data_IF_826657740879
#
_entry.id   IF_826657740879
#
_cell.length_a   1.000
_cell.length_b   1.000
_cell.length_c   1.000
_cell.angle_alpha   90.00
_cell.angle_beta   90.00
_cell.angle_gamma   90.00
#
_symmetry.space_group_name_H-M   'P 1'
#
loop_
_entity.id
_entity.type
_entity.pdbx_description
1 polymer ?
#
# COMPACT_ATOMS: atom_id res chain seq x y z
N UNK A 1 -5.89 8.88 11.29
CA UNK A 1 -5.96 6.97 10.66
C UNK A 1 -4.51 6.30 11.37
N UNK A 2 -5.01 5.71 12.17
CA UNK A 2 -4.06 4.70 12.72
C UNK A 2 -3.81 3.14 11.79
N UNK A 3 -2.70 3.16 11.65
CA UNK A 3 -2.51 1.54 11.30
C UNK A 3 -2.15 0.92 11.83
N UNK A 4 -2.91 0.60 12.65
CA UNK A 4 -2.82 -0.46 13.99
C UNK A 4 -2.07 -1.70 13.44
N UNK A 5 -1.85 -2.05 12.49
CA UNK A 5 -0.94 -3.21 12.00
C UNK A 5 0.06 -2.61 11.81
N UNK A 6 1.23 -3.72 12.00
CA UNK A 6 2.77 -4.00 12.24
C UNK A 6 3.56 -2.97 10.68
N UNK A 7 2.93 -2.02 9.86
CA UNK A 7 3.26 -1.59 8.97
C UNK A 7 4.83 -1.28 8.81
N UNK A 8 5.20 -2.16 7.98
CA UNK A 8 6.82 -2.31 7.06
C UNK A 8 7.14 -1.73 6.45
N UNK A 9 6.48 -1.10 5.70
CA UNK A 9 7.12 -0.15 4.37
C UNK A 9 5.81 0.68 4.00
N UNK A 10 6.43 1.76 3.30
CA UNK A 10 5.29 2.90 2.63
C UNK A 10 5.89 3.77 1.48
N UNK A 11 5.32 3.91 0.65
CA UNK A 11 5.68 4.89 -0.53
C UNK A 11 4.78 5.49 -1.09
N UNK A 12 4.79 6.57 -1.02
CA UNK A 12 3.75 7.81 -2.06
C UNK A 12 3.96 7.64 -3.36
N UNK A 13 3.05 7.67 -4.08
CA UNK A 13 3.33 7.78 -5.61
C UNK A 13 2.20 8.74 -5.95
N UNK A 14 2.52 9.96 -6.35
CA UNK A 14 1.46 11.29 -6.61
C UNK A 14 0.83 11.29 -5.45
N UNK A 15 -0.70 11.17 -5.54
CA UNK A 15 -1.18 11.57 -4.56
C UNK A 15 -1.67 10.60 -3.70
N UNK A 16 -1.31 9.16 -3.26
CA UNK A 16 -1.35 8.05 -2.85
C UNK A 16 -0.19 7.84 -2.38
N UNK A 17 -0.73 7.30 -1.09
CA UNK A 17 0.61 6.29 0.16
C UNK A 17 0.60 4.87 0.28
N UNK A 18 1.09 4.25 -0.69
CA UNK A 18 0.75 2.38 -0.20
C UNK A 18 1.73 2.47 0.90
N UNK A 19 0.92 1.00 1.65
CA UNK A 19 1.44 0.92 2.89
C UNK A 19 1.20 -0.95 2.69
N UNK A 20 2.69 -1.43 3.32
CA UNK A 20 2.31 -3.12 3.51
C UNK A 20 2.59 -2.75 4.85
N UNK A 21 1.13 -3.28 5.38
CA UNK A 21 1.00 -3.41 6.69
C UNK A 21 0.57 -5.20 7.57
N UNK A 22 1.46 -5.11 6.92
CA UNK A 22 1.60 -7.00 7.49
C UNK A 22 0.87 -7.99 7.17
N UNK A 23 -0.14 -8.34 8.42
CA UNK A 23 -1.59 -9.05 8.23
C UNK A 23 -2.39 -8.42 7.84
N UNK A 24 -2.32 -7.11 7.72
CA UNK A 24 -3.55 -5.98 7.48
C UNK A 24 -3.12 -5.68 5.62
N UNK A 25 -2.64 -6.47 4.84
CA UNK A 25 -2.26 -6.28 3.81
C UNK A 25 -1.46 -5.00 2.91
N UNK A 26 -2.06 -5.10 1.65
CA UNK A 26 -1.70 -3.41 0.98
C UNK A 26 -2.84 -3.10 1.24
N UNK A 27 -2.41 -2.06 1.63
CA UNK A 27 -3.19 -0.50 1.45
C UNK A 27 -2.73 1.04 1.40
N UNK A 28 -3.53 1.08 0.16
CA UNK A 28 -3.88 2.40 -0.31
C UNK A 28 -4.22 3.61 0.10
N UNK A 29 -3.85 4.93 0.32
CA UNK A 29 -4.15 5.43 1.10
C UNK A 29 -4.02 6.85 0.47
N UNK A 30 -5.07 7.71 -0.11
CA UNK A 30 -5.32 9.62 -1.04
C UNK A 30 -5.05 10.03 0.69
N UNK A 31 -4.13 10.71 -0.26
CA UNK A 31 -3.04 11.99 0.78
C UNK A 31 -3.20 13.20 -0.08
N UNK A 32 -4.14 13.18 -0.74
CA UNK A 32 -4.30 14.53 -1.57
C UNK A 32 -4.57 15.42 -0.91
N UNK A 33 -5.35 15.20 0.36
CA UNK A 33 -5.26 16.14 1.76
C UNK A 33 -4.86 15.78 2.44
N UNK A 34 -3.50 16.23 3.40
CA UNK A 34 -2.62 15.06 4.14
C UNK A 34 -3.51 15.01 5.68
N UNK A 35 -4.28 16.64 5.86
CA UNK A 35 -4.97 16.31 7.39
C UNK A 35 -6.16 15.65 7.13
N UNK A 36 -7.03 15.08 5.77
CA UNK A 36 -8.21 14.41 5.69
C UNK A 36 -7.58 13.18 5.16
N UNK A 37 -6.56 12.70 4.95
CA UNK A 37 -6.42 10.90 4.65
C UNK A 37 -7.06 10.11 4.56
N UNK A 38 -7.84 9.26 3.76
CA UNK A 38 -8.23 8.07 4.04
C UNK A 38 -8.05 6.91 3.37
N UNK A 39 -8.58 5.51 3.76
CA UNK A 39 -7.75 4.36 2.95
C UNK A 39 -8.98 4.40 1.92
N UNK A 40 -8.10 4.59 0.69
CA UNK A 40 -9.01 4.52 -0.70
C UNK A 40 -9.16 2.83 -1.24
N UNK A 41 -8.42 1.99 -0.86
CA UNK A 41 -8.37 0.52 -1.29
C UNK A 41 -7.54 -0.28 -0.28
N UNK A 42 -7.94 -1.48 -0.09
CA UNK A 42 -7.17 -2.66 0.76
C UNK A 42 -7.05 -3.57 0.07
N UNK A 43 -5.84 -4.37 -0.49
CA UNK A 43 -5.83 -5.48 -0.84
C UNK A 43 -5.19 -6.47 0.12
N UNK A 44 -6.01 -7.52 0.85
CA UNK A 44 -5.36 -9.04 1.01
C UNK A 44 -4.42 -9.36 0.75
N UNK A 45 -3.19 -9.41 1.73
CA UNK A 45 -2.08 -9.74 1.41
C UNK A 45 -1.65 -10.63 3.00
N UNK A 46 -1.45 -11.95 3.07
CA UNK A 46 -1.73 -12.53 4.23
C UNK A 46 -0.06 -11.43 5.26
N UNK A 47 1.32 -11.26 4.67
CA UNK A 47 2.56 -10.82 5.13
C UNK A 47 2.79 -9.80 3.94
N UNK A 48 2.30 -8.73 3.61
CA UNK A 48 3.28 -7.66 3.20
C UNK A 48 4.41 -6.66 4.20
N UNK A 49 5.52 -7.30 3.05
CA UNK A 49 6.96 -6.45 3.99
C UNK A 49 7.28 -5.58 3.32
N UNK A 50 7.58 -5.89 1.65
CA UNK A 50 8.43 -4.79 0.97
C UNK A 50 7.23 -4.30 -0.19
N UNK A 51 7.60 -2.80 -0.07
CA UNK A 51 6.73 -1.96 -1.47
C UNK A 51 7.68 -1.44 -1.91
N UNK A 52 7.43 -1.97 -3.66
CA UNK A 52 8.02 -0.88 -4.27
C UNK A 52 6.61 -0.30 -5.64
N UNK A 53 6.84 0.98 -5.59
CA UNK A 53 5.20 1.82 -6.51
C UNK A 53 5.99 2.30 -7.61
N UNK A 54 5.36 2.44 -8.75
CA UNK A 54 5.79 3.12 -9.68
C UNK A 54 4.30 4.18 -10.26
N UNK A 55 4.24 4.81 -10.97
CA UNK A 55 3.09 5.35 -11.76
C UNK A 55 1.91 4.47 -12.24
N UNK A 56 2.49 3.12 -12.85
CA UNK A 56 1.30 2.20 -13.17
C UNK A 56 1.55 1.30 -12.14
N UNK A 57 2.34 0.91 -11.59
CA UNK A 57 2.81 -0.67 -10.75
C UNK A 57 3.05 -0.60 -9.24
N UNK A 58 2.66 -1.39 -8.56
CA UNK A 58 2.76 -1.71 -7.26
C UNK A 58 3.12 -3.32 -6.94
N UNK A 59 4.80 -3.11 -6.55
CA UNK A 59 5.57 -4.38 -6.13
C UNK A 59 5.37 -4.87 -4.39
N UNK A 60 4.79 -5.33 -4.45
CA UNK A 60 4.58 -6.39 -3.11
C UNK A 60 5.45 -7.73 -2.96
N UNK A 61 6.36 -7.57 -1.61
CA UNK A 61 6.89 -8.98 -1.09
C UNK A 61 6.26 -9.14 -0.22
N UNK A 62 5.27 -10.54 -0.74
CA UNK A 62 4.79 -10.92 0.52
C UNK A 62 5.36 -12.19 1.01
N UNK A 63 5.52 -12.62 2.71
CA UNK A 63 6.43 -13.92 2.97
C UNK A 63 5.51 -15.46 2.82
N UNK A 64 4.35 -15.15 1.94
CA UNK A 64 4.28 -16.55 2.12
C UNK A 64 3.38 -16.80 0.39
N UNK A 65 3.33 -15.27 -0.17
CA UNK A 65 2.75 -15.30 -1.87
C UNK A 65 3.88 -15.36 -3.05
N UNK A 66 5.09 -14.59 -1.76
CA UNK A 66 6.15 -14.38 -2.95
C UNK A 66 6.02 -12.45 -3.44
N UNK A 67 6.39 -12.41 -4.56
CA UNK A 67 6.58 -11.35 -5.52
C UNK A 67 5.00 -10.91 -5.88
N UNK A 68 4.34 -10.29 -5.37
CA UNK A 68 2.80 -9.53 -5.63
C UNK A 68 2.91 -8.34 -6.90
N UNK A 69 2.38 -8.08 -7.99
CA UNK A 69 2.22 -7.60 -9.01
C UNK A 69 0.61 -6.50 -9.37
N UNK A 70 0.60 -5.19 -8.57
CA UNK A 70 -0.77 -4.57 -8.95
C UNK A 70 -0.36 -3.62 -10.23
N UNK A 71 -1.73 -3.08 -10.81
CA UNK A 71 -1.58 -2.03 -11.59
C UNK A 71 -2.35 -0.91 -10.68
N UNK A 72 -1.03 -0.04 -10.53
CA UNK A 72 -1.91 1.39 -9.89
C UNK A 72 -2.45 2.23 -10.83
N UNK A 73 -3.98 1.89 -10.74
CA UNK A 73 -4.95 2.32 -11.58
C UNK A 73 -5.71 3.41 -10.35
N UNK A 74 -5.15 3.48 -9.41
CA UNK A 74 -5.95 4.91 -8.58
C UNK A 74 -4.92 6.10 -8.30
N UNK A 75 -3.58 6.16 -8.83
CA UNK A 75 -2.44 7.31 -8.67
C UNK A 75 -2.77 8.27 -10.14
N UNK A 76 -3.61 7.83 -10.83
CA UNK A 76 -3.65 8.81 -12.19
C UNK A 76 -4.64 9.96 -11.63
#
# INVERSE_FOLDING_TARGET
MNTIGRTKDVQVVGNYAFIADADGGLKAVDVTIPAAAHVAATYPTPYAYGLWADPNHIYICDRDMGLLIFANNISN
#
